data_IF_530212493976
#
_entry.id   IF_530212493976
#
_cell.length_a   1.000
_cell.length_b   1.000
_cell.length_c   1.000
_cell.angle_alpha   90.00
_cell.angle_beta   90.00
_cell.angle_gamma   90.00
#
_symmetry.space_group_name_H-M   'P 1'
#
loop_
_entity.id
_entity.type
_entity.pdbx_description
1 polymer ?
#
# COMPACT_ATOMS: atom_id res chain seq x y z
N UNK A 1 0.23 -8.74 50.03
CA UNK A 1 0.24 -8.70 49.18
C UNK A 1 -0.43 -7.41 48.18
N UNK A 2 0.56 -6.99 47.59
CA UNK A 2 0.20 -5.32 46.74
C UNK A 2 0.04 -5.82 45.13
N UNK A 3 -1.01 -5.73 44.55
CA UNK A 3 -1.29 -5.90 43.39
C UNK A 3 -1.02 -4.44 42.64
N UNK A 4 -0.20 -4.59 41.47
CA UNK A 4 0.59 -3.69 40.95
C UNK A 4 -0.86 -3.68 39.69
N UNK A 5 -1.45 -2.37 40.06
CA UNK A 5 -2.48 -1.78 39.05
C UNK A 5 -1.83 -0.82 38.19
N UNK A 6 -0.92 -1.26 37.06
CA UNK A 6 -0.43 -0.23 36.06
C UNK A 6 -1.73 -0.44 34.99
N UNK A 7 -1.89 0.52 34.91
CA UNK A 7 -3.24 0.95 33.67
C UNK A 7 -2.68 0.22 32.50
N UNK A 8 -3.65 -0.79 31.57
CA UNK A 8 -2.97 -1.74 30.52
C UNK A 8 -3.39 -0.67 29.42
N UNK A 9 -2.08 -0.63 29.20
CA UNK A 9 -2.13 0.72 27.38
C UNK A 9 -2.79 0.35 26.29
N UNK A 10 -3.96 0.81 26.06
CA UNK A 10 -4.41 0.34 24.45
C UNK A 10 -3.56 0.24 23.59
N UNK A 11 -2.97 -0.28 23.12
CA UNK A 11 -2.17 -0.15 21.88
C UNK A 11 -3.18 0.08 20.63
N UNK A 12 -3.13 1.33 20.43
CA UNK A 12 -3.73 1.90 18.92
C UNK A 12 -2.67 1.48 17.46
N UNK A 13 -3.16 0.49 16.84
CA UNK A 13 -2.67 1.01 15.32
C UNK A 13 -3.16 2.09 14.28
N UNK A 14 -2.00 2.47 14.17
CA UNK A 14 -2.22 3.72 13.14
C UNK A 14 -1.62 3.83 11.87
N UNK A 15 -2.40 4.36 10.69
CA UNK A 15 -1.62 4.00 9.15
C UNK A 15 -1.66 5.32 8.67
N UNK A 16 -0.85 6.12 7.82
CA UNK A 16 -0.82 7.25 7.73
C UNK A 16 -2.25 6.76 6.19
N UNK A 17 -2.86 8.01 6.05
CA UNK A 17 -4.05 7.71 5.16
C UNK A 17 -3.76 8.97 4.15
N UNK A 18 -4.16 8.72 2.87
CA UNK A 18 -3.28 9.19 1.69
C UNK A 18 -4.76 9.38 0.47
N UNK A 19 -5.61 10.11 0.75
CA UNK A 19 -6.80 9.71 0.09
C UNK A 19 -6.93 10.12 -1.77
N UNK A 20 -6.15 11.03 -1.71
CA UNK A 20 -6.25 11.61 -3.30
C UNK A 20 -5.27 10.40 -3.84
N UNK A 21 -4.54 9.68 -3.55
CA UNK A 21 -3.35 8.34 -3.88
C UNK A 21 -4.79 7.58 -4.12
N UNK A 22 -5.06 6.96 -2.98
CA UNK A 22 -6.19 6.39 -2.91
C UNK A 22 -7.46 5.98 -3.99
N UNK A 23 -7.76 6.92 -3.61
CA UNK A 23 -9.23 7.87 -4.99
C UNK A 23 -8.73 7.33 -6.44
N UNK A 24 -6.90 7.93 -6.61
CA UNK A 24 -6.81 7.93 -8.14
C UNK A 24 -6.24 6.30 -8.50
N UNK A 25 -5.61 5.17 -7.25
CA UNK A 25 -5.57 3.73 -7.72
C UNK A 25 -6.55 3.31 -7.89
N UNK A 26 -7.96 3.81 -7.37
CA UNK A 26 -8.90 2.76 -7.01
C UNK A 26 -9.69 3.20 -8.79
N UNK A 27 -9.26 3.94 -9.60
CA UNK A 27 -9.18 4.10 -11.15
C UNK A 27 -8.61 3.23 -11.84
N UNK A 28 -7.46 2.64 -11.11
CA UNK A 28 -6.81 2.07 -11.99
C UNK A 28 -7.15 0.32 -11.70
N UNK A 29 -7.39 0.19 -10.63
CA UNK A 29 -7.96 -1.48 -10.18
C UNK A 29 -7.88 -1.79 -11.64
N UNK A 30 -7.80 -2.96 -11.50
CA UNK A 30 -7.63 -4.25 -12.79
C UNK A 30 -6.87 -3.95 -13.84
N UNK A 31 -6.47 -2.53 -14.10
CA UNK A 31 -5.23 -2.48 -14.84
C UNK A 31 -3.84 -2.49 -15.03
N UNK A 32 -3.18 -2.91 -15.99
CA UNK A 32 -1.56 -3.27 -16.13
C UNK A 32 -1.15 -1.67 -15.61
N UNK A 33 -0.30 -1.25 -14.48
CA UNK A 33 0.64 -0.42 -14.05
C UNK A 33 1.91 -0.79 -14.06
N UNK A 34 2.66 0.37 -14.37
CA UNK A 34 4.25 0.61 -13.66
C UNK A 34 3.94 1.48 -12.56
N UNK A 35 4.63 1.27 -11.66
CA UNK A 35 4.62 1.57 -10.57
C UNK A 35 6.13 1.95 -10.02
N UNK A 36 6.85 3.06 -9.87
CA UNK A 36 8.05 3.39 -9.16
C UNK A 36 8.05 4.05 -8.00
N UNK A 37 9.23 2.91 -7.26
CA UNK A 37 9.28 2.87 -5.35
C UNK A 37 10.37 3.71 -5.41
N UNK A 38 10.62 4.37 -3.53
CA UNK A 38 11.43 5.25 -3.36
C UNK A 38 12.62 4.59 -3.95
N UNK A 39 13.10 2.97 -3.65
CA UNK A 39 13.92 2.57 -3.98
C UNK A 39 15.02 2.52 -5.51
N UNK A 40 14.07 3.41 -6.50
CA UNK A 40 14.81 4.05 -7.63
C UNK A 40 14.13 2.47 -8.72
N UNK A 41 13.33 1.43 -8.00
CA UNK A 41 13.29 0.12 -8.87
C UNK A 41 11.38 0.48 -9.48
N UNK A 42 11.10 0.21 -10.40
CA UNK A 42 10.00 0.16 -11.12
C UNK A 42 9.39 -1.28 -11.05
N UNK A 43 8.30 -1.31 -10.55
CA UNK A 43 7.64 -2.77 -10.77
C UNK A 43 6.60 -2.21 -11.63
N UNK A 44 6.47 -3.51 -12.57
CA UNK A 44 5.33 -3.51 -13.52
C UNK A 44 4.48 -4.50 -13.84
N UNK A 45 3.07 -4.62 -13.39
CA UNK A 45 1.93 -5.75 -13.53
C UNK A 45 1.19 -5.02 -13.55
N UNK A 46 -0.23 -6.49 -13.35
CA UNK A 46 -1.68 -5.93 -12.82
C UNK A 46 -2.10 -5.66 -11.59
N UNK A 47 -2.72 -4.16 -11.42
CA UNK A 47 -3.06 -3.77 -10.07
C UNK A 47 -4.22 -4.87 -9.49
N UNK A 48 -3.98 -5.41 -8.91
CA UNK A 48 -5.50 -6.61 -8.29
C UNK A 48 -5.72 -5.92 -7.32
N UNK A 49 -5.26 -5.13 -6.21
CA UNK A 49 -5.93 -4.97 -4.98
C UNK A 49 -5.65 -3.53 -4.50
N UNK A 50 -6.01 -2.40 -4.23
CA UNK A 50 -5.61 -1.41 -3.54
C UNK A 50 -6.59 -1.31 -2.51
N UNK A 51 -5.66 -0.86 -1.46
CA UNK A 51 -6.24 -0.42 0.01
C UNK A 51 -5.51 0.83 0.30
N UNK A 52 -6.66 1.39 2.14
CA UNK A 52 -6.01 2.83 2.17
C UNK A 52 -4.69 2.94 2.14
N UNK A 53 -3.80 2.09 2.55
CA UNK A 53 -1.79 2.15 3.03
C UNK A 53 -1.45 1.18 2.38
N UNK A 54 -1.37 0.33 0.99
CA UNK A 54 -0.83 -0.31 0.46
C UNK A 54 -1.64 -0.82 -0.76
N UNK A 55 -0.69 -0.93 -1.81
CA UNK A 55 -1.39 -1.70 -3.23
C UNK A 55 -0.73 -3.16 -3.70
N UNK A 56 -1.23 -4.05 -4.47
CA UNK A 56 -0.91 -5.12 -4.94
C UNK A 56 -1.02 -5.17 -6.41
N UNK A 57 0.06 -5.30 -6.87
CA UNK A 57 0.62 -5.57 -8.02
C UNK A 57 0.95 -6.94 -8.47
N UNK A 58 0.20 -7.52 -9.41
CA UNK A 58 1.00 -9.08 -9.47
C UNK A 58 1.78 -9.39 -10.62
N UNK A 59 2.97 -9.65 -10.90
CA UNK A 59 3.90 -9.89 -11.73
C UNK A 59 4.35 -11.65 -11.93
N UNK A 60 3.98 -11.53 -13.02
CA UNK A 60 4.04 -13.10 -13.36
C UNK A 60 3.48 -14.17 -12.67
N UNK A 61 2.47 -13.75 -12.13
CA UNK A 61 1.67 -14.91 -11.08
C UNK A 61 2.23 -14.79 -9.86
N UNK A 62 2.90 -13.72 -9.19
CA UNK A 62 3.76 -13.37 -7.86
C UNK A 62 3.07 -12.12 -7.75
N UNK A 63 2.77 -12.07 -6.37
CA UNK A 63 1.84 -10.51 -5.71
C UNK A 63 2.90 -9.49 -5.41
N UNK A 64 3.16 -8.67 -5.62
CA UNK A 64 4.37 -7.53 -5.08
C UNK A 64 2.99 -6.54 -3.96
N UNK A 65 3.49 -6.59 -2.69
CA UNK A 65 2.81 -5.67 -1.94
C UNK A 65 3.62 -4.48 -1.62
N UNK A 66 3.32 -2.96 -2.21
CA UNK A 66 4.23 -1.93 -1.94
C UNK A 66 2.82 -1.22 -1.04
N UNK A 67 3.49 -0.94 -0.17
CA UNK A 67 2.65 0.31 0.36
C UNK A 67 3.22 1.67 -0.26
N UNK A 68 1.56 2.51 -0.06
CA UNK A 68 1.21 3.78 -0.54
C UNK A 68 2.53 5.30 -0.23
N UNK A 69 3.04 4.96 0.93
CA UNK A 69 4.38 5.75 1.41
C UNK A 69 5.49 5.68 0.32
N UNK A 70 5.41 4.09 -0.30
CA UNK A 70 6.95 4.15 -1.16
C UNK A 70 6.52 4.61 -2.73
N UNK A 71 5.50 4.47 -3.13
CA UNK A 71 5.20 5.10 -4.04
C UNK A 71 5.82 6.58 -4.54
N UNK A 72 6.45 6.62 -5.79
CA UNK A 72 6.87 7.59 -5.91
C UNK A 72 5.91 8.45 -7.41
N UNK A 73 5.19 7.30 -8.45
CA UNK A 73 4.58 7.59 -9.24
C UNK A 73 4.59 6.35 -9.61
N UNK A 74 2.47 6.18 -10.24
CA UNK A 74 1.97 5.21 -10.83
C UNK A 74 1.36 6.12 -11.91
N UNK A 75 2.20 5.07 -12.80
CA UNK A 75 1.02 5.03 -14.24
C UNK A 75 0.35 3.85 -15.03
N UNK A 76 0.12 3.96 -16.31
CA UNK A 76 -0.45 2.72 -17.20
C UNK A 76 0.19 2.61 -17.34
N UNK A 77 0.83 0.97 -17.75
CA UNK A 77 1.65 0.34 -18.99
C UNK A 77 0.92 0.05 -19.52
N UNK A 78 1.07 -0.39 -20.94
CA UNK A 78 0.78 -0.83 -22.56
C UNK A 78 1.13 -1.99 -22.36
#
# INVERSE_FOLDING_TARGET
MQVNTNPQSSVEFVSSFEPYLYHLLQTLSGKRVAVQTSTNNTIQGNLTMVAPDHIVVEVSGSPFYIRNQEIVWVTLSR
#
